data_IF_390027144583
#
_entry.id   IF_390027144583
#
_cell.length_a   1.000
_cell.length_b   1.000
_cell.length_c   1.000
_cell.angle_alpha   90.00
_cell.angle_beta   90.00
_cell.angle_gamma   90.00
#
_symmetry.space_group_name_H-M   'P 1'
#
loop_
_entity.id
_entity.type
_entity.pdbx_description
1 polymer ?
#
# COMPACT_ATOMS: atom_id res chain seq x y z
N UNK A 1 7.51 -25.45 21.47
CA UNK A 1 7.71 -24.46 22.63
C UNK A 1 8.98 -23.37 23.16
N UNK A 2 8.81 -22.72 22.09
CA UNK A 2 9.68 -21.45 22.78
C UNK A 2 9.29 -20.90 23.73
N UNK A 3 9.47 -20.43 25.09
CA UNK A 3 8.89 -19.15 25.69
C UNK A 3 8.70 -17.57 25.06
N UNK A 4 7.08 -17.44 25.12
CA UNK A 4 6.72 -15.98 24.69
C UNK A 4 7.67 -14.93 25.11
N UNK A 5 8.40 -14.60 24.93
CA UNK A 5 9.31 -13.54 25.63
C UNK A 5 8.40 -12.26 25.41
N UNK A 6 7.86 -11.63 26.92
CA UNK A 6 7.40 -10.39 26.85
C UNK A 6 8.32 -9.30 25.72
N UNK A 7 7.71 -8.77 24.84
CA UNK A 7 8.05 -7.31 23.93
C UNK A 7 7.58 -7.61 22.62
N UNK A 8 8.00 -6.59 21.81
CA UNK A 8 7.53 -6.74 20.47
C UNK A 8 8.09 -7.31 19.70
N UNK A 9 7.08 -8.53 19.16
CA UNK A 9 7.48 -9.57 17.90
C UNK A 9 7.91 -8.32 16.92
N UNK A 10 8.94 -9.11 16.30
CA UNK A 10 9.34 -8.56 14.79
C UNK A 10 8.53 -9.00 13.93
N UNK A 11 8.01 -9.12 12.81
CA UNK A 11 7.03 -9.59 11.59
C UNK A 11 8.32 -10.20 10.71
N UNK A 12 8.18 -11.53 10.44
CA UNK A 12 9.52 -12.25 9.96
C UNK A 12 9.56 -11.47 8.61
N UNK A 13 8.83 -11.11 7.77
CA UNK A 13 8.71 -10.06 6.53
C UNK A 13 9.49 -8.91 6.92
N UNK A 14 9.37 -8.10 8.21
CA UNK A 14 9.96 -7.01 8.73
C UNK A 14 11.71 -7.30 8.90
N UNK A 15 11.69 -7.90 9.95
CA UNK A 15 13.41 -8.54 10.20
C UNK A 15 13.09 -8.88 8.46
N UNK A 16 13.07 -9.43 7.56
CA UNK A 16 13.67 -10.16 6.46
C UNK A 16 14.41 -8.56 5.27
N UNK A 17 12.97 -7.72 5.29
CA UNK A 17 13.15 -6.80 4.68
C UNK A 17 14.54 -5.82 5.00
N UNK A 18 14.70 -5.99 6.53
CA UNK A 18 15.82 -5.29 7.20
C UNK A 18 17.11 -6.05 6.57
N UNK A 19 17.16 -7.47 6.73
CA UNK A 19 18.63 -8.16 6.70
C UNK A 19 18.74 -7.95 5.17
N UNK A 20 17.84 -7.69 4.27
CA UNK A 20 17.71 -8.35 2.94
C UNK A 20 18.73 -6.51 1.92
N UNK A 21 18.17 -5.38 2.80
CA UNK A 21 18.35 -3.98 2.60
C UNK A 21 20.20 -3.78 2.54
N UNK A 22 20.56 -4.47 3.90
CA UNK A 22 22.23 -4.33 4.45
C UNK A 22 23.14 -5.58 3.95
N UNK A 23 22.50 -6.23 3.08
CA UNK A 23 23.50 -7.50 1.99
C UNK A 23 24.69 -6.72 1.06
N UNK A 24 23.47 -5.42 0.59
CA UNK A 24 24.35 -4.42 -0.43
C UNK A 24 25.68 -4.39 0.46
N UNK A 25 25.56 -3.62 1.56
CA UNK A 25 26.44 -2.93 2.12
C UNK A 25 27.46 -4.30 2.40
N UNK A 26 27.27 -5.16 3.17
CA UNK A 26 28.07 -6.25 3.82
C UNK A 26 29.11 -6.48 2.56
N UNK A 27 28.25 -7.09 0.77
CA UNK A 27 28.96 -6.87 -0.18
C UNK A 27 30.19 -5.92 -0.44
N UNK A 28 29.82 -4.68 -0.47
CA UNK A 28 30.37 -3.17 -1.06
C UNK A 28 31.85 -3.60 0.55
N UNK A 29 31.35 -3.81 1.32
CA UNK A 29 32.69 -4.24 2.76
C UNK A 29 33.27 -5.18 2.40
N UNK A 30 33.19 -6.11 1.61
CA UNK A 30 33.91 -7.14 1.37
C UNK A 30 34.87 -7.20 0.08
N UNK A 31 34.00 -6.49 -1.29
CA UNK A 31 34.39 -6.11 -2.27
C UNK A 31 36.15 -4.70 -2.35
N UNK A 32 35.72 -4.12 -1.71
CA UNK A 32 36.96 -2.54 -1.32
C UNK A 32 37.49 -2.90 -0.14
N UNK A 33 37.89 -3.69 0.26
CA UNK A 33 38.60 -3.93 1.21
C UNK A 33 39.40 -5.28 1.54
N UNK A 34 40.32 -5.55 2.56
CA UNK A 34 41.26 -6.65 2.30
C UNK A 34 41.53 -6.86 4.04
N UNK A 35 41.91 -7.90 4.43
CA UNK A 35 42.70 -8.48 5.62
C UNK A 35 41.36 -7.97 6.35
N UNK A 36 41.36 -8.19 7.67
CA UNK A 36 40.50 -8.48 8.98
C UNK A 36 39.32 -7.45 8.46
N UNK A 37 39.43 -6.88 7.79
CA UNK A 37 38.10 -5.77 7.24
C UNK A 37 37.12 -6.74 6.30
N UNK A 38 38.09 -6.92 5.12
CA UNK A 38 37.18 -8.00 4.52
C UNK A 38 36.85 -9.45 5.27
N UNK A 39 37.70 -10.22 6.02
CA UNK A 39 37.19 -11.65 7.23
C UNK A 39 35.67 -10.74 7.64
N UNK A 40 35.44 -9.59 8.49
CA UNK A 40 34.70 -9.51 8.93
C UNK A 40 33.44 -8.74 8.12
N UNK A 41 33.74 -8.20 7.24
CA UNK A 41 32.55 -7.77 5.90
C UNK A 41 31.79 -9.91 5.43
N UNK A 42 32.44 -10.72 5.29
CA UNK A 42 32.55 -11.98 4.86
C UNK A 42 31.70 -12.51 6.33
N UNK A 43 31.98 -12.25 7.45
CA UNK A 43 31.42 -12.67 8.62
C UNK A 43 29.89 -11.96 8.83
N UNK A 44 30.10 -10.50 8.67
CA UNK A 44 28.52 -10.07 8.47
C UNK A 44 27.96 -10.10 7.64
N UNK A 45 28.77 -10.54 6.33
CA UNK A 45 27.57 -10.81 4.78
C UNK A 45 26.55 -12.33 5.42
N UNK A 46 27.64 -13.51 5.87
CA UNK A 46 26.84 -14.87 6.24
C UNK A 46 25.90 -14.72 7.25
N UNK A 47 26.23 -13.89 8.50
CA UNK A 47 25.41 -13.86 9.34
C UNK A 47 24.01 -13.47 9.13
N UNK A 48 23.80 -12.22 8.20
CA UNK A 48 22.94 -11.45 7.68
C UNK A 48 21.72 -12.28 6.81
N UNK A 49 22.70 -13.33 5.80
CA UNK A 49 22.00 -14.26 4.87
C UNK A 49 21.62 -15.91 5.73
N UNK A 50 22.06 -15.71 6.71
CA UNK A 50 21.29 -16.92 8.30
C UNK A 50 20.17 -16.47 8.41
N UNK A 51 20.55 -15.30 8.85
CA UNK A 51 19.25 -14.52 9.30
C UNK A 51 18.21 -14.18 8.90
N UNK A 52 18.71 -14.29 7.02
CA UNK A 52 17.19 -14.39 5.99
C UNK A 52 16.82 -15.39 6.06
N UNK A 53 17.75 -16.04 5.58
CA UNK A 53 17.14 -17.79 6.12
C UNK A 53 15.93 -17.65 7.14
N UNK A 54 16.12 -17.72 7.91
CA UNK A 54 15.54 -17.89 8.99
C UNK A 54 14.15 -16.80 8.99
N UNK A 55 14.14 -15.88 8.37
CA UNK A 55 12.79 -15.28 8.39
C UNK A 55 11.83 -15.76 7.23
N UNK A 56 11.87 -16.93 6.64
CA UNK A 56 10.85 -16.85 5.46
C UNK A 56 10.26 -15.94 4.93
N UNK A 57 11.29 -15.06 4.75
CA UNK A 57 10.23 -13.74 3.87
C UNK A 57 10.96 -14.06 2.36
N UNK A 58 10.17 -14.72 2.00
CA UNK A 58 10.44 -14.96 0.30
C UNK A 58 10.04 -13.67 -0.90
N UNK A 59 9.30 -12.44 0.00
CA UNK A 59 9.42 -10.76 -0.66
C UNK A 59 10.63 -10.78 -0.80
N UNK A 60 11.73 -10.74 1.02
CA UNK A 60 12.44 -9.82 0.90
C UNK A 60 14.06 -10.82 -0.07
N UNK A 61 13.90 -12.65 -0.13
CA UNK A 61 14.37 -13.16 -1.08
C UNK A 61 14.55 -12.38 -2.39
N UNK A 62 13.29 -12.56 -2.81
CA UNK A 62 12.53 -11.82 -4.07
C UNK A 62 13.69 -10.68 -4.34
N UNK A 63 13.50 -9.87 -3.54
CA UNK A 63 14.01 -8.18 -3.62
C UNK A 63 15.69 -8.21 -3.77
N UNK A 64 16.01 -8.92 -3.08
CA UNK A 64 17.51 -9.72 -2.57
C UNK A 64 18.28 -9.85 -4.05
N UNK A 65 17.23 -11.01 -4.80
CA UNK A 65 17.89 -11.41 -6.15
C UNK A 65 17.81 -10.90 -7.06
N UNK A 66 16.92 -9.98 -7.29
CA UNK A 66 16.91 -8.81 -8.23
C UNK A 66 17.74 -7.68 -7.85
N UNK A 67 18.31 -7.02 -6.73
CA UNK A 67 19.44 -6.34 -6.81
C UNK A 67 20.51 -6.92 -6.96
N UNK A 68 20.71 -8.45 -6.80
CA UNK A 68 22.30 -8.96 -7.14
C UNK A 68 22.09 -9.20 -8.12
N UNK A 69 20.90 -9.75 -8.92
CA UNK A 69 21.06 -9.42 -10.84
C UNK A 69 21.32 -8.17 -10.83
N UNK A 70 20.89 -7.40 -10.91
CA UNK A 70 21.30 -6.26 -11.14
C UNK A 70 22.70 -5.56 -11.11
N UNK A 71 23.68 -5.99 -10.23
CA UNK A 71 24.61 -5.85 -9.45
C UNK A 71 25.44 -6.65 -10.47
N UNK A 72 25.08 -8.33 -10.18
CA UNK A 72 25.64 -8.74 -11.64
C UNK A 72 25.86 -8.17 -13.10
N UNK A 73 24.82 -7.62 -13.29
CA UNK A 73 24.40 -7.27 -14.74
C UNK A 73 25.62 -5.88 -14.70
N UNK A 74 25.43 -5.18 -14.19
CA UNK A 74 26.13 -4.03 -14.09
C UNK A 74 28.23 -4.32 -14.30
N UNK A 75 28.42 -5.44 -13.66
CA UNK A 75 29.56 -6.06 -13.79
C UNK A 75 29.89 -6.42 -15.44
N UNK A 76 28.68 -7.39 -15.51
CA UNK A 76 29.06 -8.26 -16.95
C UNK A 76 29.12 -7.35 -17.95
N UNK A 77 27.85 -6.27 -18.23
CA UNK A 77 27.84 -4.94 -19.24
C UNK A 77 28.65 -4.09 -19.22
N UNK A 78 29.90 -4.26 -17.94
CA UNK A 78 31.16 -3.32 -18.09
C UNK A 78 31.80 -3.64 -18.91
N UNK A 79 32.45 -5.65 -18.60
CA UNK A 79 33.00 -6.42 -19.19
C UNK A 79 32.68 -6.48 -20.67
N UNK A 80 31.73 -6.93 -20.75
CA UNK A 80 31.07 -7.12 -22.19
C UNK A 80 30.95 -5.70 -22.94
N UNK A 81 30.60 -4.29 -22.66
CA UNK A 81 31.32 -3.18 -23.34
C UNK A 81 32.75 -3.04 -23.60
N UNK A 82 33.63 -3.43 -22.94
CA UNK A 82 34.92 -3.26 -23.07
C UNK A 82 34.90 -3.95 -24.45
N UNK A 83 34.58 -5.22 -24.72
CA UNK A 83 34.90 -6.28 -25.74
C UNK A 83 33.84 -6.39 -26.88
N UNK A 84 32.94 -5.37 -27.20
CA UNK A 84 31.65 -5.69 -27.58
C UNK A 84 31.24 -4.37 -28.57
N UNK A 85 30.56 -4.37 -29.80
CA UNK A 85 30.02 -2.98 -30.25
C UNK A 85 29.02 -2.09 -29.62
N UNK A 86 28.21 -2.76 -28.64
CA UNK A 86 27.09 -2.65 -28.05
C UNK A 86 26.93 -1.64 -26.93
N UNK A 87 26.85 -0.43 -27.04
CA UNK A 87 26.58 0.63 -26.07
C UNK A 87 26.22 -0.20 -23.99
N UNK A 88 27.11 -0.14 -23.72
CA UNK A 88 26.94 -0.19 -22.07
C UNK A 88 25.34 -0.22 -21.27
N UNK A 89 24.96 1.01 -22.27
CA UNK A 89 23.45 1.40 -21.44
C UNK A 89 22.24 0.61 -22.01
N UNK A 90 22.48 -0.06 -23.17
CA UNK A 90 21.24 -0.92 -23.94
C UNK A 90 21.26 -2.59 -23.19
N UNK A 91 22.74 -2.79 -22.95
CA UNK A 91 23.33 -4.35 -22.44
C UNK A 91 22.29 -4.19 -20.42
N UNK A 92 22.40 -2.72 -20.04
CA UNK A 92 21.94 -2.58 -18.49
C UNK A 92 20.64 -2.40 -18.68
N UNK A 93 19.92 -1.85 -20.03
CA UNK A 93 18.42 -2.21 -19.96
C UNK A 93 18.32 -3.75 -20.02
N UNK A 94 18.52 -4.44 -20.61
CA UNK A 94 18.50 -5.77 -20.49
C UNK A 94 18.45 -6.44 -19.65
N UNK A 95 19.79 -6.25 -18.81
CA UNK A 95 19.99 -6.50 -17.35
C UNK A 95 18.64 -6.35 -16.10
N UNK A 96 18.18 -5.27 -16.32
CA UNK A 96 16.54 -4.41 -15.68
C UNK A 96 15.86 -5.40 -16.00
N UNK A 97 15.38 -5.56 -17.61
CA UNK A 97 14.13 -6.06 -17.81
C UNK A 97 14.26 -7.69 -17.34
N UNK A 98 15.73 -7.95 -17.67
CA UNK A 98 15.73 -9.75 -16.98
C UNK A 98 15.59 -10.28 -15.83
N UNK A 99 16.26 -9.06 -14.88
CA UNK A 99 15.88 -8.69 -13.12
C UNK A 99 14.82 -8.70 -12.87
N UNK A 100 13.87 -7.60 -13.73
CA UNK A 100 12.54 -7.51 -13.58
C UNK A 100 11.65 -8.93 -13.55
N UNK A 101 11.22 -9.51 -14.77
CA UNK A 101 11.30 -10.44 -15.41
C UNK A 101 11.09 -11.77 -14.37
N UNK A 102 12.61 -12.03 -14.16
CA UNK A 102 12.55 -13.19 -12.82
C UNK A 102 12.41 -12.96 -11.10
N UNK A 103 12.37 -11.43 -11.08
CA UNK A 103 11.58 -11.13 -9.78
C UNK A 103 9.98 -11.45 -9.87
N UNK A 104 9.57 -10.77 -11.03
CA UNK A 104 8.07 -11.30 -11.14
C UNK A 104 7.39 -13.30 -11.70
N UNK A 105 8.62 -13.77 -12.23
CA UNK A 105 8.45 -15.33 -12.71
C UNK A 105 8.52 -15.79 -10.93
N UNK A 106 9.58 -15.29 -10.54
CA UNK A 106 9.84 -15.83 -8.42
C UNK A 106 8.57 -15.87 -8.04
N UNK A 107 8.22 -14.41 -8.22
CA UNK A 107 6.81 -14.33 -7.16
C UNK A 107 5.71 -15.37 -7.51
N UNK A 108 5.37 -15.22 -8.80
CA UNK A 108 4.00 -16.04 -9.57
C UNK A 108 4.30 -17.41 -9.28
N UNK A 109 5.61 -17.65 -9.45
CA UNK A 109 6.07 -19.59 -9.56
C UNK A 109 6.66 -19.83 -8.26
N UNK A 110 6.86 -19.74 -7.73
CA UNK A 110 7.55 -19.83 -6.37
C UNK A 110 6.85 -20.37 -5.91
N UNK A 111 5.42 -20.09 -5.70
CA UNK A 111 4.46 -19.80 -4.08
C UNK A 111 4.23 -21.94 -4.11
N UNK A 112 4.23 -22.21 -4.89
CA UNK A 112 4.41 -24.32 -4.67
C UNK A 112 5.40 -24.53 -3.83
N UNK A 113 6.92 -23.92 -4.15
CA UNK A 113 8.20 -24.50 -3.61
C UNK A 113 8.16 -24.12 -2.52
N UNK A 114 7.91 -22.90 -2.07
CA UNK A 114 8.15 -22.72 -1.10
C UNK A 114 7.15 -23.02 0.60
N UNK A 115 6.16 -23.16 -0.17
CA UNK A 115 5.01 -23.86 0.73
C UNK A 115 5.67 -25.10 1.13
N UNK A 116 6.38 -26.51 0.47
CA UNK A 116 6.56 -27.49 0.33
C UNK A 116 8.31 -27.57 1.31
N UNK A 117 9.22 -25.89 1.12
CA UNK A 117 10.66 -26.04 1.33
C UNK A 117 10.41 -25.53 2.74
N UNK A 118 9.38 -24.77 3.58
CA UNK A 118 9.20 -24.72 4.68
C UNK A 118 8.13 -24.84 6.15
N UNK A 119 7.19 -26.00 5.76
CA UNK A 119 6.18 -26.24 5.90
C UNK A 119 5.48 -25.28 7.07
N UNK A 120 4.70 -23.80 6.03
CA UNK A 120 4.15 -23.01 6.65
C UNK A 120 2.60 -23.67 6.71
N UNK A 121 2.04 -23.59 7.33
CA UNK A 121 0.93 -23.85 7.89
C UNK A 121 -0.09 -23.29 6.81
N UNK A 122 -1.21 -23.67 6.43
CA UNK A 122 -1.78 -22.95 5.20
C UNK A 122 -2.79 -21.81 6.05
N UNK A 123 -2.02 -20.56 6.55
CA UNK A 123 -3.00 -19.76 7.17
C UNK A 123 -3.44 -18.46 6.31
N UNK A 124 -4.27 -17.47 6.60
CA UNK A 124 -4.88 -16.61 5.93
C UNK A 124 -4.31 -15.75 5.33
N UNK A 125 -2.81 -15.44 4.69
CA UNK A 125 -2.20 -15.87 3.66
C UNK A 125 -1.88 -16.28 2.36
N UNK A 126 -2.98 -16.82 1.75
CA UNK A 126 -2.91 -17.23 0.60
C UNK A 126 -3.21 -15.96 -0.37
N UNK A 127 -2.28 -16.13 -2.11
CA UNK A 127 -2.62 -15.09 -2.24
C UNK A 127 -4.03 -14.61 -2.89
N UNK A 128 -4.73 -14.89 -2.66
CA UNK A 128 -6.13 -14.42 -2.91
C UNK A 128 -7.02 -13.33 -2.29
N UNK A 129 -6.78 -14.02 -0.81
CA UNK A 129 -6.79 -12.64 0.47
C UNK A 129 -5.92 -11.77 0.16
N UNK A 130 -4.87 -11.59 -0.23
CA UNK A 130 -3.99 -10.71 -0.32
C UNK A 130 -4.31 -9.62 -1.39
N UNK A 131 -5.06 -10.14 -2.43
CA UNK A 131 -5.74 -9.43 -4.04
C UNK A 131 -6.66 -8.60 -3.54
N UNK A 132 -7.31 -9.40 -2.75
CA UNK A 132 -8.92 -8.98 -1.71
C UNK A 132 -8.36 -7.81 -1.22
N UNK A 133 -7.44 -7.96 -0.44
CA UNK A 133 -6.73 -6.63 0.57
C UNK A 133 -6.08 -5.56 -0.26
N UNK A 134 -5.33 -5.92 -1.51
CA UNK A 134 -5.08 -4.68 -2.08
C UNK A 134 -6.23 -3.61 -3.19
N UNK A 135 -7.73 -4.84 -3.50
CA UNK A 135 -8.62 -4.31 -4.05
C UNK A 135 -8.70 -3.46 -3.24
N UNK A 136 -9.37 -3.66 -1.75
CA UNK A 136 -10.05 -3.16 -0.84
C UNK A 136 -9.21 -1.48 -0.57
N UNK A 137 -7.44 -2.14 -0.05
CA UNK A 137 -6.95 -0.83 -0.26
C UNK A 137 -6.60 -0.09 -1.35
N UNK A 138 -6.60 -0.30 -2.09
CA UNK A 138 -6.91 0.99 -3.79
C UNK A 138 -8.03 1.51 -3.35
N UNK A 139 -9.17 0.82 -3.22
CA UNK A 139 -10.42 1.59 -3.00
C UNK A 139 -10.31 2.46 -1.91
N UNK A 140 -9.57 2.11 -0.81
CA UNK A 140 -9.90 3.31 0.36
C UNK A 140 -8.97 4.64 0.01
N UNK A 141 -7.76 4.10 -0.24
CA UNK A 141 -6.92 5.05 -1.00
C UNK A 141 -7.30 6.05 -1.93
N UNK A 142 -8.54 5.72 -2.85
CA UNK A 142 -9.29 6.60 -3.70
C UNK A 142 -10.01 7.46 -3.09
N UNK A 143 -10.38 7.27 -1.44
CA UNK A 143 -11.09 8.13 -0.94
C UNK A 143 -10.73 9.16 -0.33
N UNK A 144 -9.00 9.37 -0.09
CA UNK A 144 -7.97 10.12 0.37
C UNK A 144 -6.07 10.52 -0.37
N UNK A 145 -7.50 11.21 -1.81
CA UNK A 145 -6.58 11.32 -3.37
C UNK A 145 -5.03 12.50 -2.91
N UNK A 146 -5.41 13.03 -1.53
CA UNK A 146 -4.24 14.07 -1.56
C UNK A 146 -3.40 14.36 -0.32
N UNK A 147 -4.22 14.49 0.90
CA UNK A 147 -3.39 14.34 1.83
C UNK A 147 -3.32 13.24 2.82
N UNK A 148 -3.89 12.01 2.31
CA UNK A 148 -4.44 10.85 3.07
C UNK A 148 -5.24 10.98 4.01
N UNK A 149 -5.31 9.78 5.06
CA UNK A 149 -6.26 9.88 6.60
C UNK A 149 -5.41 10.39 7.49
N UNK A 150 -3.71 10.37 7.42
CA UNK A 150 -3.26 10.17 8.65
C UNK A 150 -2.35 8.91 8.89
N UNK A 151 -1.35 9.03 9.62
CA UNK A 151 -0.53 7.99 10.04
C UNK A 151 -0.90 7.15 11.02
N UNK A 152 -0.69 5.85 10.95
CA UNK A 152 -0.91 4.43 11.80
C UNK A 152 -2.33 4.65 11.69
N UNK A 153 -3.45 4.98 10.79
CA UNK A 153 -4.64 5.20 10.33
C UNK A 153 -5.23 3.62 9.44
N UNK A 154 -4.51 3.08 8.97
CA UNK A 154 -5.07 1.73 8.16
C UNK A 154 -5.24 0.95 9.18
N UNK A 155 -5.04 0.60 10.06
CA UNK A 155 -6.65 -0.45 10.45
C UNK A 155 -7.75 -0.32 10.76
N UNK A 156 -7.97 0.76 11.23
CA UNK A 156 -9.50 1.06 11.56
C UNK A 156 -10.37 1.59 10.71
N UNK A 157 -9.74 2.35 9.40
CA UNK A 157 -9.92 2.55 8.34
C UNK A 157 -10.51 1.81 7.45
N UNK A 158 -9.64 0.35 7.54
CA UNK A 158 -10.15 -0.61 6.50
C UNK A 158 -10.54 -1.19 7.03
N UNK A 159 -11.32 -1.40 8.17
CA UNK A 159 -12.19 -2.19 8.76
C UNK A 159 -13.16 -1.93 8.68
N UNK A 160 -13.16 -0.28 8.68
CA UNK A 160 -14.77 0.55 8.62
C UNK A 160 -15.17 0.74 7.47
N UNK A 161 -14.35 1.15 6.80
CA UNK A 161 -14.52 1.36 5.40
C UNK A 161 -14.87 0.70 4.00
N UNK A 162 -13.78 -0.58 4.29
CA UNK A 162 -13.31 -1.37 3.22
C UNK A 162 -14.19 -2.76 3.58
N UNK A 163 -13.66 -3.50 4.87
CA UNK A 163 -14.47 -4.48 4.98
C UNK A 163 -16.03 -4.09 5.80
N UNK A 164 -16.23 -2.83 6.25
CA UNK A 164 -17.50 -2.73 7.21
C UNK A 164 -17.36 -3.27 8.65
N UNK A 165 -16.58 -4.19 8.79
CA UNK A 165 -16.32 -4.34 10.15
C UNK A 165 -15.53 -3.21 11.19
N UNK A 166 -15.55 -3.70 12.55
CA UNK A 166 -15.58 -2.05 13.23
C UNK A 166 -14.28 -3.21 14.37
N UNK A 167 -13.73 -4.48 14.16
CA UNK A 167 -12.64 -4.65 14.72
C UNK A 167 -11.38 -4.47 14.22
N UNK A 168 -10.05 -3.81 14.48
CA UNK A 168 -9.09 -4.02 13.69
C UNK A 168 -8.72 -5.43 13.14
N UNK A 169 -8.51 -5.71 11.80
CA UNK A 169 -7.81 -6.80 11.51
C UNK A 169 -7.05 -7.20 10.88
N UNK A 170 -6.23 -6.07 9.88
CA UNK A 170 -5.00 -6.03 9.50
C UNK A 170 -4.12 -5.06 9.92
N UNK A 171 -3.55 -5.21 10.34
CA UNK A 171 -2.41 -3.88 10.82
C UNK A 171 -1.94 -3.11 9.35
N UNK A 172 -1.53 -3.43 8.63
CA UNK A 172 -0.96 -2.51 7.28
C UNK A 172 -1.91 -3.49 5.73
N UNK A 173 -1.86 -2.65 4.69
CA UNK A 173 -1.93 -3.03 3.47
C UNK A 173 -1.11 -4.22 2.70
N UNK A 174 0.00 -4.44 3.18
CA UNK A 174 1.31 -5.30 2.98
C UNK A 174 1.74 -4.90 1.33
N UNK A 175 1.51 -2.87 1.25
CA UNK A 175 2.22 -2.72 0.27
C UNK A 175 2.66 -1.25 0.47
N UNK A 176 3.89 -1.35 0.68
CA UNK A 176 4.44 0.38 0.89
C UNK A 176 3.56 1.33 -0.31
N UNK A 177 3.52 1.56 -1.24
CA UNK A 177 2.61 1.98 -2.00
C UNK A 177 0.89 2.24 -1.66
N UNK A 178 0.32 1.24 -1.22
CA UNK A 178 -0.92 1.49 -1.02
C UNK A 178 -1.61 2.42 0.36
N UNK A 179 -0.24 1.60 2.01
CA UNK A 179 -0.25 2.38 3.25
C UNK A 179 0.50 3.90 3.10
N UNK A 180 1.74 4.08 2.29
CA UNK A 180 1.60 5.62 1.87
C UNK A 180 0.20 6.12 0.87
N UNK A 181 -0.28 5.72 0.09
CA UNK A 181 -1.09 6.10 -0.65
C UNK A 181 -2.34 6.50 -0.08
N UNK A 182 -3.00 6.06 1.28
CA UNK A 182 -3.87 5.82 2.39
C UNK A 182 -3.63 6.75 3.46
N UNK A 183 -2.22 6.89 4.11
CA UNK A 183 -1.88 7.77 5.20
C UNK A 183 -1.43 9.37 4.78
N UNK A 184 -0.91 9.43 3.20
CA UNK A 184 -0.36 10.34 3.21
C UNK A 184 -0.97 10.87 1.88
N UNK A 185 -1.97 10.19 1.32
CA UNK A 185 -2.42 10.61 -0.11
C UNK A 185 -1.23 11.13 -0.97
N UNK A 186 -1.76 11.52 -2.22
CA UNK A 186 -0.81 12.22 -3.60
C UNK A 186 0.16 12.78 -3.10
N UNK A 187 0.71 13.43 -2.36
CA UNK A 187 1.38 13.96 -1.82
C UNK A 187 2.75 13.04 -1.13
N UNK A 188 2.27 12.13 -0.66
CA UNK A 188 3.57 10.77 0.14
C UNK A 188 3.18 10.31 -1.05
N UNK A 189 2.75 9.76 -2.07
CA UNK A 189 3.30 8.99 -3.13
C UNK A 189 3.70 9.93 -3.59
N UNK A 190 3.65 10.92 -4.37
CA UNK A 190 4.91 11.77 -5.10
C UNK A 190 6.29 12.09 -4.32
N UNK A 191 6.11 12.05 -3.01
CA UNK A 191 7.65 11.70 -2.13
C UNK A 191 8.45 10.44 -2.29
N UNK A 192 7.08 9.65 -2.17
CA UNK A 192 8.10 8.51 -2.73
C UNK A 192 8.57 7.63 -4.23
N UNK A 193 7.19 8.58 -5.23
CA UNK A 193 8.08 8.26 -6.53
C UNK A 193 9.29 8.69 -6.63
N UNK A 194 9.44 10.25 -6.00
CA UNK A 194 11.06 10.72 -6.07
C UNK A 194 11.48 9.85 -5.27
N UNK A 195 11.94 8.86 -4.48
CA UNK A 195 12.34 8.31 -3.69
C UNK A 195 12.96 7.22 -5.22
N UNK A 196 12.23 6.65 -6.07
CA UNK A 196 12.30 5.75 -7.33
C UNK A 196 12.48 6.88 -8.15
N UNK A 197 12.41 7.64 -8.31
CA UNK A 197 13.16 8.63 -9.05
C UNK A 197 14.96 8.67 -8.92
N UNK A 198 15.25 9.08 -7.59
CA UNK A 198 16.54 8.87 -7.02
C UNK A 198 17.33 7.69 -7.12
N UNK A 199 16.07 6.81 -7.22
CA UNK A 199 16.56 5.05 -7.08
C UNK A 199 17.25 4.54 -8.56
N UNK A 200 16.23 4.85 -9.84
CA UNK A 200 16.42 4.88 -11.04
C UNK A 200 17.80 5.71 -11.87
N UNK A 201 17.88 6.73 -11.07
CA UNK A 201 18.98 7.65 -11.34
C UNK A 201 20.09 7.45 -11.31
N UNK A 202 20.15 6.79 -9.48
CA UNK A 202 21.61 5.70 -9.30
C UNK A 202 22.04 4.47 -10.29
N UNK A 203 20.77 3.61 -10.49
CA UNK A 203 20.80 2.53 -11.26
C UNK A 203 21.57 3.09 -12.82
N UNK A 204 20.96 4.21 -13.39
CA UNK A 204 21.14 4.71 -14.52
C UNK A 204 23.09 4.99 -14.39
N UNK A 205 23.46 5.57 -13.05
CA UNK A 205 25.04 6.13 -12.94
C UNK A 205 25.89 5.03 -12.79
N UNK A 206 24.98 3.74 -12.53
CA UNK A 206 26.14 2.33 -12.70
C UNK A 206 25.78 1.79 -13.97
N UNK A 207 24.97 2.53 -15.08
CA UNK A 207 24.72 1.82 -15.89
C UNK A 207 25.73 2.81 -16.89
N UNK A 208 25.65 3.98 -16.69
CA UNK A 208 26.57 5.23 -17.10
C UNK A 208 28.51 5.22 -17.14
N UNK A 209 28.57 4.41 -15.81
CA UNK A 209 30.12 4.58 -15.25
C UNK A 209 30.35 3.22 -14.54
N UNK A 210 31.63 3.04 -14.99
CA UNK A 210 32.61 1.45 -14.73
C UNK A 210 32.79 1.32 -13.22
N UNK A 211 33.32 2.80 -12.83
CA UNK A 211 34.18 3.31 -11.56
C UNK A 211 33.34 3.87 -10.33
N UNK A 212 32.19 3.49 -10.22
CA UNK A 212 31.11 3.87 -9.21
C UNK A 212 31.53 3.00 -8.05
N UNK A 213 31.78 4.03 -7.15
CA UNK A 213 32.31 3.87 -5.80
C UNK A 213 31.55 2.39 -5.38
N UNK A 214 32.08 1.36 -4.72
CA UNK A 214 30.93 0.14 -4.35
C UNK A 214 29.87 0.89 -3.10
N UNK A 215 29.75 2.02 -2.01
CA UNK A 215 29.17 2.34 -1.17
C UNK A 215 28.28 3.28 -2.03
N UNK A 216 28.57 3.50 -3.48
CA UNK A 216 27.31 4.15 -3.38
C UNK A 216 26.66 3.11 -4.73
N UNK A 217 27.32 2.24 -5.14
CA UNK A 217 26.50 0.76 -5.94
C UNK A 217 25.35 0.34 -4.83
N UNK A 218 26.03 0.19 -3.62
CA UNK A 218 25.32 -0.68 -2.26
C UNK A 218 24.14 0.52 -1.88
N UNK A 219 24.55 1.73 -1.84
CA UNK A 219 23.55 2.16 -1.95
C UNK A 219 22.25 2.37 -2.80
N UNK A 220 22.41 2.24 -4.18
CA UNK A 220 21.75 2.27 -5.08
C UNK A 220 20.76 1.00 -5.21
N UNK A 221 22.04 -0.38 -4.84
CA UNK A 221 20.70 -1.97 -4.88
C UNK A 221 20.02 -1.90 -3.67
N UNK A 222 20.82 -1.18 -2.66
CA UNK A 222 19.48 -1.20 -1.34
C UNK A 222 18.21 -0.67 -1.61
N UNK A 223 18.20 0.87 -1.93
CA UNK A 223 16.94 1.32 -1.98
C UNK A 223 16.31 0.26 -3.09
N UNK A 224 16.91 -0.41 -4.20
CA UNK A 224 15.87 -1.42 -4.85
C UNK A 224 15.76 -2.34 -4.49
N UNK A 225 16.77 -3.06 -3.16
CA UNK A 225 15.81 -3.85 -2.71
C UNK A 225 14.30 -3.47 -1.55
N UNK A 226 14.77 -2.01 -1.13
CA UNK A 226 13.69 -1.72 -0.07
C UNK A 226 12.58 -1.32 -1.29
N UNK A 227 12.88 -0.69 -2.26
CA UNK A 227 11.07 -0.25 -3.34
C UNK A 227 10.76 -1.68 -3.66
N UNK A 228 11.70 -2.67 -4.13
CA UNK A 228 10.90 -3.94 -4.48
C UNK A 228 10.46 -4.86 -3.46
N UNK A 229 10.77 -5.08 -2.07
CA UNK A 229 10.13 -5.54 -1.35
C UNK A 229 8.95 -4.81 -0.59
N UNK A 230 8.85 -3.51 -0.71
CA UNK A 230 7.51 -2.43 -0.68
C UNK A 230 6.31 -2.65 -1.28
N UNK A 231 6.51 -3.88 -2.72
CA UNK A 231 5.53 -4.15 -3.66
C UNK A 231 4.95 -5.28 -3.15
N UNK A 232 5.47 -5.85 -1.82
CA UNK A 232 4.73 -7.00 -1.21
C UNK A 232 4.88 -7.33 0.21
N UNK A 233 5.39 -5.82 1.01
CA UNK A 233 5.22 -5.93 2.23
C UNK A 233 5.43 -4.59 2.61
N UNK A 234 5.23 -4.20 3.95
CA UNK A 234 5.31 -2.44 4.36
C UNK A 234 6.69 -2.81 5.70
N UNK A 235 7.67 -3.37 5.39
CA UNK A 235 8.50 -3.67 6.31
C UNK A 235 9.16 -2.10 7.13
N UNK A 236 9.39 -1.23 6.22
CA UNK A 236 10.23 0.03 6.55
C UNK A 236 9.01 0.88 7.35
N UNK A 237 7.76 1.60 6.56
CA UNK A 237 6.90 2.11 7.09
C UNK A 237 5.81 2.17 7.80
N UNK A 238 5.58 0.58 7.81
CA UNK A 238 4.24 0.38 9.06
C UNK A 238 5.09 -0.26 10.24
N UNK A 239 6.40 -0.03 10.03
CA UNK A 239 7.73 -0.72 11.40
C UNK A 239 7.96 0.45 11.92
N UNK A 240 8.82 0.38 12.67
CA UNK A 240 9.76 1.22 13.40
C UNK A 240 11.09 1.32 12.79
N UNK A 241 10.88 0.89 11.91
CA UNK A 241 12.31 1.03 11.03
C UNK A 241 12.00 1.91 9.83
N UNK A 242 11.38 2.93 9.83
CA UNK A 242 11.06 4.06 9.45
C UNK A 242 12.55 4.80 8.77
N UNK A 243 13.01 5.25 9.99
CA UNK A 243 14.53 6.01 9.60
C UNK A 243 15.66 4.96 8.50
N UNK A 244 15.32 3.63 8.55
CA UNK A 244 16.48 2.73 7.64
C UNK A 244 16.07 2.88 6.08
N UNK A 245 14.71 3.32 5.70
CA UNK A 245 14.03 3.87 4.76
C UNK A 245 15.24 5.07 3.84
N UNK A 246 15.96 5.39 4.86
CA UNK A 246 16.54 6.89 4.26
C UNK A 246 18.33 6.73 4.11
N UNK A 247 18.34 5.56 5.04
CA UNK A 247 19.53 4.93 4.81
C UNK A 247 20.51 4.79 3.87
N UNK A 248 20.21 4.45 2.61
CA UNK A 248 20.98 4.10 1.32
C UNK A 248 20.69 5.55 0.58
N UNK A 249 19.71 6.43 0.86
CA UNK A 249 19.87 8.07 0.14
C UNK A 249 21.20 9.03 0.65
N UNK A 250 21.67 8.54 2.02
CA UNK A 250 22.94 9.13 1.91
C UNK A 250 23.99 8.55 1.31
N UNK A 251 23.99 7.36 0.68
CA UNK A 251 25.27 6.89 -0.08
C UNK A 251 24.87 7.47 -1.66
N UNK A 252 23.72 6.83 -1.83
CA UNK A 252 23.61 7.73 -3.60
C UNK A 252 23.78 9.03 -3.68
N UNK A 253 23.55 9.89 -2.68
CA UNK A 253 23.54 11.96 -2.58
C UNK A 253 25.16 11.97 -2.66
N UNK A 254 25.68 10.97 -1.92
CA UNK A 254 27.28 11.45 -1.48
C UNK A 254 28.59 11.49 -2.52
N UNK A 255 27.63 11.53 -3.67
CA UNK A 255 28.53 11.27 -5.02
C UNK A 255 29.45 13.11 -4.82
N UNK A 256 31.02 12.48 -4.63
CA UNK A 256 31.88 13.41 -4.56
C UNK A 256 32.36 14.38 -5.64
N UNK A 257 31.40 13.91 -7.01
CA UNK A 257 32.37 14.50 -7.87
C UNK A 257 31.35 16.02 -8.44
N UNK A 258 32.22 16.47 -8.96
CA UNK A 258 31.38 18.28 -8.51
C UNK A 258 30.39 18.66 -9.50
N UNK A 259 28.77 18.87 -9.08
CA UNK A 259 27.84 18.76 -9.65
C UNK A 259 28.14 20.37 -10.85
N UNK A 260 27.79 20.02 -11.72
CA UNK A 260 27.81 21.49 -13.23
C UNK A 260 26.45 22.17 -12.62
N UNK A 261 26.38 23.65 -12.16
CA UNK A 261 25.12 24.35 -11.83
C UNK A 261 24.64 24.84 -13.09
N UNK A 262 23.42 23.76 -13.53
CA UNK A 262 22.48 24.19 -14.41
C UNK A 262 21.65 24.87 -13.68
N UNK A 263 21.65 26.04 -13.31
CA UNK A 263 20.96 27.19 -12.29
C UNK A 263 19.56 27.60 -12.78
N UNK A 264 19.67 28.05 -14.45
CA UNK A 264 18.41 28.80 -15.17
C UNK A 264 17.14 27.47 -15.55
N UNK A 265 17.71 26.85 -15.95
CA UNK A 265 16.96 25.59 -16.55
C UNK A 265 15.83 24.66 -15.20
N UNK A 266 16.55 24.80 -14.11
CA UNK A 266 15.39 24.86 -12.67
C UNK A 266 14.76 25.62 -11.95
N UNK A 267 15.38 26.90 -12.46
CA UNK A 267 14.59 28.03 -11.80
C UNK A 267 13.41 27.93 -12.92
N UNK A 268 13.25 27.65 -14.61
CA UNK A 268 12.29 28.07 -15.51
C UNK A 268 11.24 26.73 -14.96
N UNK A 269 11.86 25.59 -14.81
CA UNK A 269 11.25 24.70 -14.32
C UNK A 269 10.48 24.61 -12.75
N UNK A 270 10.53 24.64 -12.23
CA UNK A 270 10.14 25.20 -11.13
C UNK A 270 8.90 26.20 -11.00
N UNK A 271 9.43 27.53 -11.99
CA UNK A 271 8.13 28.40 -12.03
C UNK A 271 7.55 28.13 -12.62
N UNK A 272 7.43 27.15 -13.86
CA UNK A 272 6.47 26.56 -14.74
C UNK A 272 5.67 25.18 -13.98
N UNK A 273 5.80 24.72 -13.02
CA UNK A 273 5.49 24.16 -12.24
C UNK A 273 4.56 24.41 -10.83
N UNK A 274 4.96 25.60 -10.91
CA UNK A 274 4.03 26.19 -9.40
C UNK A 274 3.44 27.33 -10.44
N UNK A 275 3.50 27.64 -11.46
CA UNK A 275 2.18 28.44 -12.33
C UNK A 275 1.33 27.07 -12.68
N UNK A 276 1.40 26.02 -12.95
CA UNK A 276 0.77 24.66 -12.87
C UNK A 276 -0.49 24.47 -11.84
N UNK A 277 0.66 24.39 -10.89
CA UNK A 277 0.11 24.39 -9.29
C UNK A 277 -1.40 25.84 -8.83
N UNK A 278 -1.02 26.97 -9.23
CA UNK A 278 -1.68 27.65 -9.24
C UNK A 278 -3.07 27.91 -10.27
N UNK A 279 -2.95 26.74 -11.33
CA UNK A 279 -3.77 26.86 -12.15
C UNK A 279 -5.12 25.94 -11.83
N UNK A 280 -4.61 24.47 -10.57
CA UNK A 280 -5.51 23.72 -10.41
C UNK A 280 -6.45 24.12 -9.81
N UNK A 281 -6.50 24.96 -8.69
CA UNK A 281 -7.95 24.88 -7.92
C UNK A 281 -8.75 25.79 -8.54
N UNK A 282 -8.85 26.18 -10.14
CA UNK A 282 -9.52 27.03 -10.94
C UNK A 282 -9.97 25.41 -11.69
N UNK A 283 -9.67 24.48 -11.75
CA UNK A 283 -10.31 23.24 -12.41
C UNK A 283 -11.31 22.71 -11.85
N UNK A 284 -12.56 22.39 -12.52
CA UNK A 284 -13.39 21.46 -11.98
C UNK A 284 -13.12 20.11 -11.28
N UNK A 285 -12.08 19.18 -11.89
CA UNK A 285 -11.86 17.95 -11.33
C UNK A 285 -11.07 18.37 -10.19
N UNK A 286 -9.66 18.52 -9.95
CA UNK A 286 -9.18 18.85 -8.59
C UNK A 286 -9.67 19.50 -7.30
N UNK A 287 -10.83 20.27 -7.25
CA UNK A 287 -11.76 20.89 -6.77
C UNK A 287 -12.78 19.81 -6.32
N UNK A 288 -13.51 18.87 -7.28
CA UNK A 288 -14.44 17.75 -7.16
C UNK A 288 -13.18 16.95 -5.99
N UNK A 289 -11.92 16.14 -6.37
CA UNK A 289 -11.17 16.00 -5.26
C UNK A 289 -10.65 16.35 -4.06
N UNK A 290 -10.52 17.36 -3.95
CA UNK A 290 -10.36 18.52 -2.53
C UNK A 290 -11.43 17.87 -2.00
N UNK A 291 -12.79 17.98 -2.12
CA UNK A 291 -13.98 18.28 -1.66
C UNK A 291 -14.01 16.89 -0.96
N UNK A 292 -13.72 15.65 -1.68
CA UNK A 292 -14.22 14.59 -1.28
C UNK A 292 -12.92 13.81 -0.37
N UNK A 293 -11.74 14.37 -0.72
CA UNK A 293 -10.90 14.05 0.25
C UNK A 293 -10.78 14.91 1.83
N UNK A 294 -11.57 15.87 1.69
CA UNK A 294 -11.69 16.70 2.46
C UNK A 294 -13.05 15.85 3.92
N UNK A 295 -13.74 15.79 3.06
CA UNK A 295 -14.78 14.81 3.64
C UNK A 295 -14.98 13.62 4.21
N UNK A 296 -13.97 12.56 3.34
CA UNK A 296 -13.55 11.51 3.72
C UNK A 296 -12.38 11.67 5.31
N UNK A 297 -11.88 12.35 5.46
CA UNK A 297 -10.71 12.32 6.21
C UNK A 297 -11.43 12.80 7.45
N UNK A 298 -12.34 14.24 6.84
CA UNK A 298 -13.40 14.80 8.15
C UNK A 298 -14.25 13.65 9.01
N UNK A 299 -15.16 12.82 7.89
CA UNK A 299 -15.83 11.45 8.45
C UNK A 299 -15.21 10.91 9.29
N UNK A 300 -13.74 10.38 8.63
CA UNK A 300 -13.01 9.25 9.47
C UNK A 300 -12.22 9.62 10.94
N UNK A 301 -11.74 11.48 10.60
CA UNK A 301 -11.62 11.95 12.18
C UNK A 301 -12.66 11.68 12.99
N UNK A 302 -13.83 12.38 12.89
CA UNK A 302 -15.36 12.48 13.57
C UNK A 302 -15.69 10.73 14.01
N UNK A 303 -15.67 9.96 13.67
CA UNK A 303 -16.21 8.56 13.37
C UNK A 303 -15.03 8.32 14.49
N UNK A 304 -13.86 8.10 14.08
CA UNK A 304 -12.63 7.30 14.70
C UNK A 304 -11.88 7.87 16.03
N UNK A 305 -12.45 9.35 16.37
CA UNK A 305 -12.23 9.86 17.64
C UNK A 305 -13.26 9.28 18.83
N UNK A 306 -14.50 8.61 18.34
CA UNK A 306 -15.35 8.70 19.79
C UNK A 306 -15.61 7.79 19.61
N UNK A 307 -15.34 6.84 18.72
CA UNK A 307 -15.22 5.07 18.10
C UNK A 307 -14.15 4.34 19.72
N UNK A 308 -15.00 3.54 20.40
CA UNK A 308 -14.63 3.00 21.99
C UNK A 308 -15.35 1.84 21.86
N UNK A 309 -14.38 0.31 21.64
CA UNK A 309 -14.77 -0.87 21.97
C UNK A 309 -14.90 -1.45 23.28
N UNK A 310 -16.02 -1.66 23.85
CA UNK A 310 -17.15 -2.28 23.52
C UNK A 310 -18.33 -0.90 23.28
N UNK A 311 -17.98 0.16 23.81
CA UNK A 311 -19.21 1.12 23.76
C UNK A 311 -19.92 1.20 22.88
N UNK A 312 -19.61 1.51 21.26
CA UNK A 312 -20.02 1.54 20.25
C UNK A 312 -19.72 0.28 19.41
N UNK A 313 -20.62 -0.78 19.77
CA UNK A 313 -21.12 -1.99 19.63
C UNK A 313 -20.46 -2.05 17.80
N UNK A 314 -20.98 -0.88 16.49
CA UNK A 314 -21.11 -0.72 15.34
C UNK A 314 -20.52 0.88 14.75
N UNK A 315 -19.68 1.04 13.70
CA UNK A 315 -19.82 2.16 13.27
C UNK A 315 -21.43 3.02 13.07
N UNK A 316 -21.99 2.20 12.49
CA UNK A 316 -23.57 2.89 12.51
C UNK A 316 -23.95 3.79 13.53
N UNK A 317 -23.49 2.83 15.06
CA UNK A 317 -24.12 3.70 16.40
C UNK A 317 -23.64 4.90 16.47
N UNK A 318 -21.79 5.06 15.64
CA UNK A 318 -21.09 6.27 16.01
C UNK A 318 -22.17 7.15 15.36
N UNK A 319 -22.45 6.75 14.08
CA UNK A 319 -22.69 7.90 13.07
C UNK A 319 -24.22 8.58 13.53
N UNK A 320 -25.09 8.02 14.07
CA UNK A 320 -26.47 8.18 14.62
C UNK A 320 -25.98 8.98 15.66
N UNK A 321 -25.00 8.97 16.46
CA UNK A 321 -24.75 10.23 17.14
C UNK A 321 -23.67 11.01 17.50
N UNK A 322 -23.47 11.54 16.51
CA UNK A 322 -21.95 12.56 15.46
C UNK A 322 -22.53 13.45 15.03
N UNK A 323 -22.52 14.44 15.01
CA UNK A 323 -22.93 15.59 13.79
C UNK A 323 -21.86 15.18 12.73
N UNK A 324 -22.12 14.83 11.68
CA UNK A 324 -21.55 14.43 10.07
C UNK A 324 -22.26 15.68 8.85
N UNK A 325 -22.91 16.70 9.55
CA UNK A 325 -23.18 17.89 8.51
C UNK A 325 -22.43 17.92 7.87
N UNK A 326 -21.02 18.64 8.54
CA UNK A 326 -20.36 19.03 7.60
C UNK A 326 -19.62 18.31 6.45
N UNK A 327 -18.90 16.83 6.93
CA UNK A 327 -18.60 15.88 5.66
C UNK A 327 -19.69 15.55 4.47
N UNK A 328 -21.33 15.18 5.37
CA UNK A 328 -22.18 15.38 4.00
C UNK A 328 -22.08 16.42 3.19
N UNK A 329 -22.21 17.58 3.89
CA UNK A 329 -21.90 18.71 2.63
C UNK A 329 -20.73 19.37 1.92
N UNK A 330 -19.53 18.46 2.33
CA UNK A 330 -18.46 18.28 1.53
C UNK A 330 -18.69 17.19 0.73
N UNK A 331 -19.49 16.24 0.61
CA UNK A 331 -19.32 15.11 0.20
C UNK A 331 -20.62 15.78 -1.61
N UNK A 332 -21.48 16.18 -1.28
CA UNK A 332 -22.64 17.00 -1.49
C UNK A 332 -21.71 17.98 -2.82
N UNK A 333 -20.87 18.89 -2.06
CA UNK A 333 -20.33 19.64 -2.81
C UNK A 333 -19.27 18.83 -4.58
N UNK A 334 -18.73 17.84 -3.74
CA UNK A 334 -17.85 16.61 -4.44
C UNK A 334 -18.46 16.20 -5.61
N UNK A 335 -20.32 15.78 -5.29
CA UNK A 335 -21.26 15.29 -6.37
C UNK A 335 -21.30 16.22 -7.05
N UNK A 336 -21.67 17.80 -6.54
CA UNK A 336 -21.79 19.05 -7.96
C UNK A 336 -20.72 19.32 -8.91
N UNK A 337 -19.88 19.28 -8.36
CA UNK A 337 -19.11 18.99 -9.41
C UNK A 337 -18.53 17.38 -10.53
N UNK A 338 -18.56 16.57 -10.23
CA UNK A 338 -18.91 15.26 -10.41
C UNK A 338 -19.59 13.98 -9.71
N UNK A 339 -20.83 13.82 -10.63
CA UNK A 339 -21.75 13.60 -9.73
C UNK A 339 -21.73 11.53 -10.10
N UNK A 340 -20.77 11.32 -10.68
CA UNK A 340 -19.96 9.73 -11.23
C UNK A 340 -19.32 9.35 -9.87
N UNK A 341 -18.79 10.46 -9.36
CA UNK A 341 -17.98 9.93 -8.00
C UNK A 341 -18.23 9.01 -7.03
N UNK A 342 -17.31 7.60 -7.51
CA UNK A 342 -18.09 6.41 -6.63
C UNK A 342 -17.52 6.78 -5.13
N UNK A 343 -16.44 7.22 -4.69
CA UNK A 343 -15.90 7.08 -3.21
C UNK A 343 -17.45 7.75 -2.41
N UNK A 344 -17.54 9.43 -3.44
CA UNK A 344 -18.69 10.45 -2.18
C UNK A 344 -20.01 9.67 -2.56
N UNK A 345 -20.36 9.52 -3.89
CA UNK A 345 -21.20 8.13 -3.59
C UNK A 345 -21.34 7.24 -2.57
N UNK A 346 -20.81 6.30 -2.56
CA UNK A 346 -20.33 5.11 -1.32
C UNK A 346 -20.60 5.91 0.15
N UNK A 347 -19.97 6.91 -0.01
CA UNK A 347 -19.74 7.35 1.29
C UNK A 347 -21.09 8.65 1.91
N UNK A 348 -21.47 8.70 1.25
CA UNK A 348 -22.44 9.47 1.40
C UNK A 348 -24.00 8.30 1.72
N UNK A 349 -24.16 7.83 0.97
CA UNK A 349 -25.17 6.06 0.68
C UNK A 349 -24.79 5.54 2.60
N UNK A 350 -23.51 4.81 2.76
CA UNK A 350 -23.38 4.75 3.94
C UNK A 350 -23.50 5.14 5.28
N UNK A 351 -23.54 6.41 5.08
CA UNK A 351 -24.21 7.93 6.13
C UNK A 351 -25.34 7.93 5.87
N UNK A 352 -26.61 7.54 4.96
CA UNK A 352 -27.44 7.39 4.73
C UNK A 352 -27.93 6.32 5.48
N UNK A 353 -27.77 5.40 4.93
CA UNK A 353 -28.35 4.17 5.39
C UNK A 353 -28.07 3.91 6.79
N UNK A 354 -27.14 4.33 6.98
CA UNK A 354 -26.92 4.06 8.83
C UNK A 354 -27.85 4.82 9.41
N UNK A 355 -27.97 6.46 9.28
CA UNK A 355 -29.24 6.78 9.73
C UNK A 355 -30.84 6.70 9.49
N UNK A 356 -31.00 5.28 8.34
CA UNK A 356 -31.84 4.80 8.08
C UNK A 356 -33.12 5.62 6.89
N UNK A 357 -32.04 6.22 6.16
CA UNK A 357 -32.69 7.05 5.17
C UNK A 357 -32.24 6.15 3.31
N UNK A 358 -33.21 5.47 3.71
CA UNK A 358 -33.32 3.94 2.41
C UNK A 358 -33.05 4.67 0.80
N UNK A 359 -34.03 5.63 0.88
CA UNK A 359 -34.36 6.24 -0.55
C UNK A 359 -33.12 6.69 -0.90
N UNK A 360 -32.19 7.72 0.02
CA UNK A 360 -31.00 8.44 -0.76
C UNK A 360 -30.15 7.58 -0.74
N UNK A 361 -30.18 6.85 0.30
CA UNK A 361 -28.97 5.59 0.32
C UNK A 361 -28.95 4.75 -1.01
N UNK A 362 -30.02 4.32 -1.18
CA UNK A 362 -30.09 3.46 -2.36
C UNK A 362 -29.64 4.24 -4.01
N UNK A 363 -30.50 5.26 -3.85
CA UNK A 363 -29.75 6.26 -4.99
C UNK A 363 -28.68 6.55 -5.28
N UNK A 364 -27.48 6.83 -4.13
CA UNK A 364 -26.35 7.02 -4.26
C UNK A 364 -25.28 5.80 -4.41
N UNK A 365 -25.91 4.93 -3.18
CA UNK A 365 -24.78 3.58 -3.82
C UNK A 365 -25.41 2.68 -4.97
N UNK A 366 -26.46 3.15 -5.84
CA UNK A 366 -26.58 2.62 -7.38
C UNK A 366 -25.25 3.97 -8.42
N UNK A 367 -25.41 4.55 -7.71
CA UNK A 367 -24.66 5.39 -8.58
C UNK A 367 -23.05 5.37 -8.23
N UNK A 368 -22.55 4.55 -7.33
CA UNK A 368 -21.33 4.29 -6.52
C UNK A 368 -21.08 3.04 -7.18
N UNK A 369 -22.06 2.01 -7.46
CA UNK A 369 -21.77 0.50 -7.59
C UNK A 369 -22.27 0.88 -9.39
N UNK A 370 -22.60 1.53 -10.23
CA UNK A 370 -22.20 2.05 -11.42
C UNK A 370 -21.19 2.55 -12.13
N UNK A 371 -20.67 3.49 -11.44
CA UNK A 371 -19.06 4.14 -11.69
C UNK A 371 -17.83 2.48 -11.10
N UNK A 372 -18.04 2.25 -10.04
CA UNK A 372 -17.11 1.21 -9.48
C UNK A 372 -17.93 -0.18 -9.00
N UNK A 373 -18.03 -1.20 -10.37
CA UNK A 373 -19.25 -2.02 -9.96
C UNK A 373 -18.23 -3.45 -8.41
N UNK A 374 -16.57 -3.64 -9.26
CA UNK A 374 -16.11 -4.56 -8.76
C UNK A 374 -15.91 -3.78 -7.31
N UNK A 375 -16.04 -2.43 -6.72
CA UNK A 375 -15.97 -2.61 -4.83
C UNK A 375 -16.89 -3.15 -3.89
N UNK A 376 -16.12 -4.10 -3.80
CA UNK A 376 -16.98 -4.87 -2.50
C UNK A 376 -17.93 -4.17 -1.46
N UNK A 377 -16.78 -3.55 -0.94
CA UNK A 377 -17.91 -2.27 0.22
C UNK A 377 -19.32 -1.89 -0.24
N UNK A 378 -19.27 -1.20 -1.68
CA UNK A 378 -20.59 -0.70 -2.32
C UNK A 378 -21.36 -1.86 -2.95
N UNK A 379 -20.77 -2.90 -3.10
CA UNK A 379 -21.73 -4.02 -3.34
C UNK A 379 -22.23 -4.64 -1.53
N UNK A 380 -21.75 -4.65 -0.87
CA UNK A 380 -22.48 -4.98 0.71
C UNK A 380 -23.47 -4.15 1.10
N UNK A 381 -23.05 -2.50 1.22
CA UNK A 381 -23.82 -1.72 1.14
C UNK A 381 -25.27 -1.25 0.53
N UNK A 382 -24.78 -1.76 -1.00
CA UNK A 382 -26.18 -1.73 -1.77
C UNK A 382 -26.76 -2.92 -1.71
N UNK A 383 -26.21 -3.86 -1.71
CA UNK A 383 -27.41 -5.56 -1.29
C UNK A 383 -27.99 -5.40 -0.26
N UNK A 384 -27.16 -4.53 1.08
CA UNK A 384 -28.00 -4.58 2.36
C UNK A 384 -29.40 -2.81 2.31
N UNK A 385 -28.75 -2.08 1.79
CA UNK A 385 -30.12 -1.12 1.28
C UNK A 385 -31.14 -2.19 0.35
N UNK A 386 -30.61 -2.52 -0.48
CA UNK A 386 -32.00 -3.16 -1.01
C UNK A 386 -32.50 -4.09 -0.48
N UNK A 387 -32.08 -4.76 0.35
CA UNK A 387 -32.42 -6.07 1.19
C UNK A 387 -33.37 -5.81 2.63
N UNK A 388 -33.32 -4.31 2.76
CA UNK A 388 -33.88 -3.79 4.02
C UNK A 388 -34.80 -2.82 3.64
N UNK A 389 -34.95 -2.59 2.13
CA UNK A 389 -36.27 -2.39 1.77
C UNK A 389 -37.19 -3.18 0.85
N UNK A 390 -36.61 -4.48 1.17
CA UNK A 390 -37.94 -5.77 0.56
C UNK A 390 -37.24 -6.23 -0.54
N UNK A 391 -36.28 -6.13 -1.04
CA UNK A 391 -35.70 -6.42 -1.96
C UNK A 391 -34.88 -7.88 -2.56
N UNK A 392 -35.31 -8.85 -1.57
CA UNK A 392 -34.70 -9.78 -0.79
C UNK A 392 -33.22 -10.36 -2.05
N UNK A 393 -34.20 -10.88 -2.77
CA UNK A 393 -33.53 -11.62 -4.14
C UNK A 393 -32.33 -10.96 -5.06
N UNK A 394 -32.45 -9.58 -5.30
CA UNK A 394 -31.61 -8.57 -5.94
C UNK A 394 -30.52 -8.24 -4.55
N UNK A 395 -30.38 -8.01 -3.31
CA UNK A 395 -29.41 -7.66 -2.55
C UNK A 395 -28.79 -8.76 -2.49
N UNK A 396 -29.08 -10.27 -2.52
CA UNK A 396 -28.59 -11.62 -2.09
C UNK A 396 -27.68 -11.48 -3.71
N UNK A 397 -28.01 -11.01 -4.58
CA UNK A 397 -27.02 -11.45 -5.96
C UNK A 397 -25.75 -10.32 -6.01
N UNK A 398 -25.94 -9.51 -5.09
CA UNK A 398 -24.75 -8.14 -4.91
C UNK A 398 -23.85 -9.01 -3.96
N UNK A 399 -24.41 -9.47 -3.02
CA UNK A 399 -23.49 -9.88 -1.87
C UNK A 399 -23.27 -11.51 -2.57
N UNK A 400 -23.36 -11.97 -3.31
CA UNK A 400 -22.76 -13.40 -3.83
C UNK A 400 -21.45 -13.07 -4.37
N UNK A 401 -20.37 -13.62 -3.65
CA UNK A 401 -19.23 -14.05 -4.41
C UNK A 401 -18.37 -12.70 -3.36
N UNK A 402 -19.29 -12.26 -2.47
CA UNK A 402 -17.98 -11.43 -1.67
C UNK A 402 -17.30 -12.02 -0.68
N UNK A 403 -16.51 -11.74 -0.25
CA UNK A 403 -15.45 -12.82 0.71
C UNK A 403 -16.39 -12.06 2.13
N UNK A 404 -16.44 -12.84 3.16
CA UNK A 404 -17.30 -13.04 4.78
C UNK A 404 -16.65 -13.61 5.58
N UNK A 405 -15.18 -13.74 5.38
CA UNK A 405 -14.19 -14.72 6.18
C UNK A 405 -14.30 -13.90 7.57
N UNK A 406 -13.72 -12.48 7.44
CA UNK A 406 -14.33 -11.60 8.84
C UNK A 406 -15.49 -11.47 9.31
N UNK A 407 -16.65 -12.61 8.75
CA UNK A 407 -18.21 -12.03 9.53
C UNK A 407 -19.21 -10.74 9.12
N UNK A 408 -18.97 -10.27 8.08
CA UNK A 408 -18.99 -8.84 7.67
C UNK A 408 -20.65 -8.72 7.74
N UNK A 409 -21.22 -10.30 6.97
CA UNK A 409 -22.51 -9.91 7.08
C UNK A 409 -23.24 -10.63 8.00
N UNK A 410 -22.88 -11.41 9.37
CA UNK A 410 -23.04 -11.79 10.53
C UNK A 410 -23.33 -10.17 11.16
N UNK A 411 -22.49 -9.29 10.77
CA UNK A 411 -22.03 -8.21 11.81
C UNK A 411 -23.89 -7.82 11.26
N UNK A 412 -24.30 -7.67 10.02
CA UNK A 412 -25.29 -6.98 9.98
C UNK A 412 -26.55 -7.21 10.18
N UNK A 413 -27.22 -8.52 10.68
CA UNK A 413 -27.96 -9.53 11.42
C UNK A 413 -27.81 -9.25 12.82
N UNK A 414 -26.87 -8.85 13.36
CA UNK A 414 -26.48 -8.67 14.68
C UNK A 414 -27.03 -7.27 14.98
N UNK A 415 -26.55 -5.97 13.92
CA UNK A 415 -27.22 -4.89 14.13
C UNK A 415 -28.81 -5.03 14.00
N UNK A 416 -29.37 -5.42 13.14
CA UNK A 416 -30.92 -5.14 12.87
C UNK A 416 -31.61 -5.46 13.89
N UNK A 417 -30.82 -6.70 14.86
CA UNK A 417 -31.22 -7.52 16.12
C UNK A 417 -31.37 -6.63 17.58
N UNK A 418 -29.68 -5.84 17.16
CA UNK A 418 -29.26 -4.71 18.35
C UNK A 418 -31.17 -3.60 18.41
N UNK A 419 -30.77 -3.28 16.89
CA UNK A 419 -31.99 -1.92 16.63
C UNK A 419 -33.52 -2.21 17.37
N UNK A 420 -33.81 -4.06 17.20
CA UNK A 420 -34.97 -4.45 17.92
C UNK A 420 -35.73 -4.44 16.41
N UNK A 421 -35.72 -4.51 15.42
CA UNK A 421 -36.20 -4.64 13.69
C UNK A 421 -36.02 -5.86 13.37
N UNK A 422 -37.70 -6.91 13.50
CA UNK A 422 -37.49 -8.16 13.49
C UNK A 422 -37.77 -8.36 11.79
N UNK A 423 -38.59 -7.20 11.36
CA UNK A 423 -38.77 -7.23 9.63
C UNK A 423 -37.69 -7.62 8.90
N UNK A 424 -36.30 -6.40 8.95
CA UNK A 424 -35.25 -6.72 8.61
C UNK A 424 -34.29 -8.01 8.69
N UNK A 425 -34.12 -7.31 10.30
CA UNK A 425 -33.63 -9.31 10.53
C UNK A 425 -33.75 -10.28 10.07
N UNK A 426 -34.97 -10.58 9.52
CA UNK A 426 -35.78 -11.30 9.05
C UNK A 426 -34.92 -11.47 7.56
N UNK A 427 -35.29 -10.49 7.02
CA UNK A 427 -34.54 -10.38 5.45
C UNK A 427 -33.27 -10.36 5.26
N UNK A 428 -32.71 -10.02 6.29
CA UNK A 428 -31.15 -10.46 6.08
C UNK A 428 -30.49 -11.42 6.69
N UNK A 429 -31.28 -11.89 7.61
CA UNK A 429 -31.18 -13.59 7.27
C UNK A 429 -31.38 -14.65 6.28
N UNK A 430 -32.92 -14.34 5.56
CA UNK A 430 -33.16 -14.87 4.28
C UNK A 430 -31.93 -14.80 3.38
N UNK A 431 -31.44 -13.96 3.08
CA UNK A 431 -30.30 -13.33 2.24
C UNK A 431 -29.03 -13.81 2.31
N UNK A 432 -29.11 -14.28 3.78
CA UNK A 432 -27.30 -15.05 4.04
C UNK A 432 -27.68 -16.46 3.57
N UNK A 433 -29.00 -17.16 3.92
CA UNK A 433 -29.15 -18.95 3.18
C UNK A 433 -28.35 -18.97 2.16
#
# INVERSE_FOLDING_TARGET
WMPAFPGHHLHPNVVGGLLAMSLPFAAAVVWDNQGWARGGGVGLLLLTLVGLLFTASRGAWAALAGAALLGAGWQLCGWASRHGSLPRRWLMLGSICLSASLILAFLLLGAPVWSRLLDAPPGPDNTLSRLELYRGSLSLAADYPLVGAGLGSFPLLYASYSLLVHVGHSIHAHNLWLDVAIEQGGFGVLALGWLVALAGISVWRMAADEQLPATLAAGALSLTTILAHGMVDDAFYGSRALLLLFAPLAFVLADPRPRQRRQSRRRLAAALLLALLALLPWQRQPRALAWRNFAAARQSRIELTVYQWPDWPLQDAVRRAVDLSQPIAAYERALALDPANASANRRLGQIELSLGDYDRALAHLQAAYAAAPSNNATRQLLGEAIIVTGGVDAGTTLWAGINQAQGQLALRAFWYEHLGDEQRLAWVHEAMR
#
